data_IF_053882077882
#
_entry.id   IF_053882077882
#
_cell.length_a   1.000
_cell.length_b   1.000
_cell.length_c   1.000
_cell.angle_alpha   90.00
_cell.angle_beta   90.00
_cell.angle_gamma   90.00
#
_symmetry.space_group_name_H-M   'P 1'
#
loop_
_entity.id
_entity.type
_entity.pdbx_description
1 polymer ?
#
# COMPACT_ATOMS: atom_id res chain seq x y z
N UNK A 1 22.01 -4.07 0.13
CA UNK A 1 21.66 -2.49 1.27
C UNK A 1 20.37 -2.88 1.47
N UNK A 2 20.22 -3.33 1.51
CA UNK A 2 18.75 -4.14 2.62
C UNK A 2 18.38 -3.36 3.78
N UNK A 3 19.83 -4.24 4.57
CA UNK A 3 20.19 -4.18 6.31
C UNK A 3 20.21 -2.46 6.50
N UNK A 4 20.19 -1.48 5.70
CA UNK A 4 20.54 0.07 5.92
C UNK A 4 19.31 0.69 6.10
N UNK A 5 18.42 0.05 5.34
CA UNK A 5 16.61 0.30 5.38
C UNK A 5 15.79 -0.34 6.18
N UNK A 6 16.31 -1.92 6.68
CA UNK A 6 15.08 -2.06 8.06
C UNK A 6 15.90 -1.31 9.31
N UNK A 7 17.33 -0.80 9.26
CA UNK A 7 17.51 -0.17 10.43
C UNK A 7 17.01 1.36 10.68
N UNK A 8 17.21 1.81 9.52
CA UNK A 8 15.69 3.09 9.72
C UNK A 8 14.70 2.89 10.00
N UNK A 9 14.25 1.41 9.19
CA UNK A 9 12.56 1.33 9.66
C UNK A 9 12.38 0.90 11.10
N UNK A 10 13.10 0.32 11.83
CA UNK A 10 13.25 -0.13 12.69
C UNK A 10 13.46 1.11 14.01
N UNK A 11 14.26 1.54 13.96
CA UNK A 11 14.95 3.03 14.81
C UNK A 11 14.05 4.35 14.53
N UNK A 12 13.27 4.15 13.94
CA UNK A 12 12.44 5.90 13.10
C UNK A 12 11.57 5.94 14.73
N UNK A 13 11.53 7.14 15.03
CA UNK A 13 10.96 7.77 15.84
C UNK A 13 9.58 8.04 15.28
N UNK A 14 9.38 8.46 14.06
CA UNK A 14 8.20 8.09 13.52
C UNK A 14 7.72 6.92 13.09
N UNK A 15 5.23 7.15 13.32
CA UNK A 15 4.70 5.73 12.95
C UNK A 15 5.43 4.98 11.44
N UNK A 16 5.63 4.27 10.83
CA UNK A 16 5.58 3.61 9.64
C UNK A 16 4.75 2.38 9.22
N UNK A 17 5.06 1.78 8.14
CA UNK A 17 4.10 0.96 7.69
C UNK A 17 5.34 0.31 6.49
N UNK A 18 5.51 -0.83 6.31
CA UNK A 18 5.59 -1.40 5.43
C UNK A 18 4.87 -2.07 4.35
N UNK A 19 4.41 -1.50 3.28
CA UNK A 19 3.41 -2.27 2.54
C UNK A 19 3.42 -2.79 1.50
N UNK A 20 2.77 -4.24 0.50
CA UNK A 20 2.75 -4.63 -0.78
C UNK A 20 1.89 -3.98 -1.69
N UNK A 21 1.90 -3.38 -2.26
CA UNK A 21 1.01 -2.45 -3.42
C UNK A 21 1.70 -3.56 -5.11
N UNK A 22 2.07 -4.84 -5.02
CA UNK A 22 2.13 -5.55 -6.25
C UNK A 22 0.24 -6.02 -6.75
N UNK A 23 -0.62 -6.85 -5.94
CA UNK A 23 -1.90 -6.76 -6.18
C UNK A 23 -2.57 -5.62 -6.82
N UNK A 24 -2.33 -4.35 -6.41
CA UNK A 24 -2.58 -3.06 -7.37
C UNK A 24 -2.23 -3.17 -8.55
N UNK A 25 -0.83 -3.50 -8.86
CA UNK A 25 -0.17 -3.55 -10.22
C UNK A 25 -0.97 -4.66 -11.13
N UNK A 26 -1.23 -5.86 -10.38
CA UNK A 26 -1.95 -6.81 -11.22
C UNK A 26 -3.12 -6.33 -11.65
N UNK A 27 -3.72 -6.07 -10.85
CA UNK A 27 -5.52 -4.89 -10.97
C UNK A 27 -5.65 -4.20 -12.67
N UNK A 28 -4.08 -3.54 -12.48
CA UNK A 28 -3.78 -2.36 -13.61
C UNK A 28 -3.52 -3.25 -14.73
N UNK A 29 -2.21 -4.10 -14.42
CA UNK A 29 -2.38 -4.81 -15.83
C UNK A 29 -3.28 -5.32 -15.97
N UNK A 30 -4.29 -6.50 -15.56
CA UNK A 30 -5.62 -6.65 -16.51
C UNK A 30 -6.49 -5.77 -17.20
N UNK A 31 -6.58 -4.64 -16.27
CA UNK A 31 -7.53 -3.57 -17.23
C UNK A 31 -6.61 -3.06 -18.55
N UNK A 32 -5.02 -3.15 -18.11
CA UNK A 32 -4.36 -2.80 -19.75
C UNK A 32 -4.67 -4.00 -20.94
N UNK A 33 -4.71 -5.19 -20.39
CA UNK A 33 -5.39 -6.48 -21.02
C UNK A 33 -6.31 -6.19 -21.54
N UNK A 34 -7.33 -6.08 -21.13
CA UNK A 34 -8.90 -5.65 -21.42
C UNK A 34 -8.87 -4.43 -22.58
N UNK A 35 -7.76 -3.83 -22.63
CA UNK A 35 -7.89 -2.75 -23.63
C UNK A 35 -8.20 -0.87 -23.05
N UNK A 36 -8.07 -0.93 -21.68
CA UNK A 36 -8.45 0.11 -20.58
C UNK A 36 -7.04 0.87 -21.24
N UNK A 37 -7.08 2.26 -21.78
CA UNK A 37 -5.49 2.76 -21.87
C UNK A 37 -5.75 4.13 -21.37
N UNK A 38 -6.57 4.73 -20.96
CA UNK A 38 -6.50 5.84 -19.44
C UNK A 38 -7.17 5.11 -18.40
N UNK A 39 -6.38 4.70 -17.40
CA UNK A 39 -6.24 4.13 -16.23
C UNK A 39 -7.15 5.17 -15.02
N UNK A 40 -6.54 6.41 -15.61
CA UNK A 40 -7.35 7.31 -14.79
C UNK A 40 -8.63 8.04 -15.04
N UNK A 41 -9.05 7.87 -15.97
CA UNK A 41 -10.12 8.46 -16.79
C UNK A 41 -11.33 7.22 -16.17
N UNK A 42 -10.81 5.99 -16.41
CA UNK A 42 -11.37 4.42 -16.24
C UNK A 42 -11.66 4.45 -14.38
N UNK A 43 -10.86 4.95 -13.32
CA UNK A 43 -11.32 5.12 -11.95
C UNK A 43 -12.34 6.22 -11.83
N UNK A 44 -12.01 7.72 -11.84
CA UNK A 44 -12.58 8.75 -12.12
C UNK A 44 -13.97 8.45 -12.43
N UNK A 45 -14.78 7.56 -13.75
CA UNK A 45 -16.27 7.30 -13.95
C UNK A 45 -16.55 6.23 -13.02
N UNK A 46 -15.85 5.51 -12.04
CA UNK A 46 -16.73 5.19 -11.26
C UNK A 46 -15.68 4.84 -10.04
N UNK A 47 -15.14 5.47 -8.70
CA UNK A 47 -14.86 5.59 -7.81
C UNK A 47 -14.88 3.65 -6.85
N UNK A 48 -15.86 3.27 -6.97
CA UNK A 48 -15.84 1.62 -6.69
C UNK A 48 -15.14 1.19 -7.22
N UNK A 49 -14.31 0.72 -8.53
CA UNK A 49 -13.32 0.35 -8.80
C UNK A 49 -11.70 0.10 -7.98
N UNK A 50 -11.91 0.80 -7.51
CA UNK A 50 -10.76 1.82 -5.87
C UNK A 50 -10.72 0.56 -5.04
N UNK A 51 -12.08 0.14 -4.74
CA UNK A 51 -12.35 -0.83 -3.34
C UNK A 51 -11.92 -2.66 -4.33
N UNK A 52 -11.79 -3.16 -4.61
CA UNK A 52 -10.68 -4.25 -5.23
C UNK A 52 -8.91 -3.61 -5.27
N UNK A 53 -8.86 -2.22 -5.36
CA UNK A 53 -7.49 -2.00 -5.12
C UNK A 53 -7.05 -1.68 -3.64
N UNK A 54 -8.16 -1.11 -2.90
CA UNK A 54 -7.70 -0.65 -1.90
C UNK A 54 -7.32 -2.45 -1.02
N UNK A 55 -8.17 -3.06 -1.21
CA UNK A 55 -8.20 -4.78 -0.82
C UNK A 55 -6.96 -5.28 -1.09
N UNK A 56 -6.20 -5.19 -2.28
CA UNK A 56 -5.18 -5.78 -2.43
C UNK A 56 -3.61 -5.45 -1.81
N UNK A 57 -3.76 -4.30 -1.49
CA UNK A 57 -2.81 -3.86 -0.39
C UNK A 57 -2.82 -4.57 1.00
N UNK A 58 -1.34 -5.19 0.88
CA UNK A 58 -1.10 -5.87 2.12
C UNK A 58 -0.33 -5.35 2.99
N UNK A 59 -0.38 -5.29 4.54
CA UNK A 59 0.70 -4.58 5.25
C UNK A 59 1.68 -5.83 5.50
N UNK A 60 2.83 -5.57 5.30
CA UNK A 60 4.28 -6.65 5.60
C UNK A 60 4.58 -6.12 7.33
N UNK A 61 4.99 -5.25 7.45
CA UNK A 61 5.39 -4.88 8.48
C UNK A 61 4.92 -3.46 9.52
N UNK A 62 4.97 -2.99 10.49
CA UNK A 62 4.60 -2.39 11.06
C UNK A 62 6.22 -1.64 12.16
N UNK A 63 6.80 -0.61 12.12
CA UNK A 63 7.67 -0.72 13.25
C UNK A 63 6.98 0.01 14.76
N UNK A 64 7.99 -0.13 15.51
CA UNK A 64 8.03 -0.15 17.21
C UNK A 64 7.48 1.15 17.72
N UNK A 65 7.18 2.36 16.60
CA UNK A 65 6.89 3.61 16.89
C UNK A 65 5.30 3.66 16.83
N UNK A 66 4.56 2.98 15.72
CA UNK A 66 3.54 2.79 15.23
C UNK A 66 2.64 1.93 16.45
N UNK A 67 3.57 0.79 16.63
CA UNK A 67 2.91 0.02 17.57
C UNK A 67 2.69 0.40 18.98
N UNK A 68 3.57 1.64 19.33
CA UNK A 68 4.00 2.35 20.68
C UNK A 68 2.46 3.05 20.68
N UNK A 69 1.69 3.79 19.29
CA UNK A 69 1.26 5.08 19.44
C UNK A 69 0.18 4.64 19.27
N UNK A 70 -0.22 3.45 18.70
CA UNK A 70 -2.04 2.92 18.49
C UNK A 70 -2.28 2.22 19.81
N UNK A 71 -1.34 1.72 21.02
CA UNK A 71 -1.65 1.36 22.37
C UNK A 71 -1.80 2.42 22.87
N UNK A 72 -1.57 3.83 22.49
CA UNK A 72 -2.63 4.85 23.33
C UNK A 72 -3.33 5.64 23.14
N UNK A 73 -3.65 4.71 21.75
CA UNK A 73 -5.37 5.17 21.40
C UNK A 73 -6.35 4.63 22.11
N UNK A 74 -6.26 3.32 22.72
CA UNK A 74 -7.16 2.42 23.50
C UNK A 74 -7.10 2.77 24.71
#
# INVERSE_FOLDING_TARGET
>A
MEQMDLTIFNLSPIAMWLQDFSGIKKIFDAWTTQGISDIQHYLLEDPNRLIPCLAAIKTLDVNQSTLFYMKLKI
#
